data_IF_220366980024
#
_entry.id   IF_220366980024
#
_cell.length_a   1.000
_cell.length_b   1.000
_cell.length_c   1.000
_cell.angle_alpha   90.00
_cell.angle_beta   90.00
_cell.angle_gamma   90.00
#
_symmetry.space_group_name_H-M   'P 1'
#
loop_
_entity.id
_entity.type
_entity.pdbx_description
1 polymer ?
#
# COMPACT_ATOMS: atom_id res chain seq x y z
N UNK A 1 4.33 17.38 -6.70
CA UNK A 1 3.37 16.82 -7.97
C UNK A 1 2.46 15.70 -7.91
N UNK A 2 1.78 15.42 -8.19
CA UNK A 2 -0.05 15.13 -7.31
C UNK A 2 0.07 13.92 -8.36
N UNK A 3 -0.22 12.76 -7.98
CA UNK A 3 -0.26 11.48 -8.27
C UNK A 3 -1.99 10.90 -8.37
N UNK A 4 -2.65 10.46 -9.46
CA UNK A 4 -3.86 9.44 -9.03
C UNK A 4 -2.94 8.10 -9.41
N UNK A 5 -3.89 6.97 -8.40
CA UNK A 5 -3.83 5.71 -8.40
C UNK A 5 -5.07 5.29 -8.33
N UNK A 6 -5.77 4.48 -8.90
CA UNK A 6 -6.93 3.62 -8.85
C UNK A 6 -6.84 2.68 -7.39
N UNK A 7 -7.67 3.22 -6.66
CA UNK A 7 -8.06 2.16 -5.68
C UNK A 7 -9.20 1.22 -5.71
N UNK A 8 -9.44 0.10 -4.81
CA UNK A 8 -10.65 -1.20 -5.32
C UNK A 8 -11.62 -0.07 -4.67
N UNK A 9 -12.78 -0.32 -4.96
CA UNK A 9 -14.14 -0.05 -4.88
C UNK A 9 -14.49 -0.16 -3.46
N UNK A 10 -13.86 -1.33 -2.42
CA UNK A 10 -14.32 -1.75 -0.81
C UNK A 10 -13.20 -0.51 -0.72
N UNK A 11 -11.61 -0.64 -1.04
CA UNK A 11 -11.04 0.43 -0.04
C UNK A 11 -11.73 1.83 -0.50
N UNK A 12 -12.04 1.89 -1.41
CA UNK A 12 -12.80 3.92 -2.13
C UNK A 12 -13.91 3.52 -0.69
N UNK A 13 -14.79 2.61 -0.24
CA UNK A 13 -15.87 2.75 0.20
C UNK A 13 -15.10 2.82 1.46
N UNK A 14 -14.18 1.94 1.78
CA UNK A 14 -13.66 2.17 3.76
C UNK A 14 -13.14 3.86 3.81
N UNK A 15 -12.72 4.15 2.94
CA UNK A 15 -12.06 6.04 3.20
C UNK A 15 -13.16 7.18 3.19
N UNK A 16 -14.45 6.43 2.25
CA UNK A 16 -15.61 7.23 2.12
C UNK A 16 -16.43 7.18 3.38
N UNK A 17 -16.15 6.59 4.25
CA UNK A 17 -16.92 5.80 5.58
C UNK A 17 -15.96 6.40 6.74
N UNK A 18 -14.90 6.17 6.36
CA UNK A 18 -13.64 6.78 7.59
C UNK A 18 -13.74 8.40 7.51
N UNK A 19 -14.05 9.14 6.42
CA UNK A 19 -13.71 10.86 6.11
C UNK A 19 -15.27 10.97 6.75
N UNK A 20 -16.31 10.29 6.23
CA UNK A 20 -18.07 10.55 6.74
C UNK A 20 -18.14 10.65 8.15
N UNK A 21 -17.21 9.61 9.10
CA UNK A 21 -17.05 9.23 10.61
C UNK A 21 -16.32 10.52 10.94
N UNK A 22 -15.28 11.17 10.57
CA UNK A 22 -14.86 12.13 10.58
C UNK A 22 -15.15 13.58 10.70
N UNK A 23 -16.57 13.95 9.83
CA UNK A 23 -16.90 14.76 9.34
C UNK A 23 -16.14 15.91 8.81
N UNK A 24 -15.01 14.87 7.68
CA UNK A 24 -14.44 15.15 7.27
C UNK A 24 -14.87 15.72 5.46
N UNK A 25 -15.07 17.01 4.77
CA UNK A 25 -14.82 16.56 3.39
C UNK A 25 -13.96 16.44 2.21
N UNK A 26 -14.57 15.99 1.19
CA UNK A 26 -13.31 15.02 0.34
C UNK A 26 -12.22 16.30 -0.08
N UNK A 27 -12.12 17.48 -0.05
CA UNK A 27 -11.92 18.41 -0.52
C UNK A 27 -10.48 18.92 0.58
N UNK A 28 -11.31 18.64 1.43
CA UNK A 28 -10.43 19.36 2.92
C UNK A 28 -9.24 19.07 3.08
N UNK A 29 -7.75 20.18 2.88
CA UNK A 29 -6.99 19.60 3.45
C UNK A 29 -6.52 19.21 5.09
N UNK A 30 -7.24 18.24 5.86
CA UNK A 30 -7.38 17.85 6.56
C UNK A 30 -6.73 16.68 6.77
N UNK A 31 -6.14 15.77 7.59
CA UNK A 31 -5.55 14.40 7.40
C UNK A 31 -6.27 13.77 8.34
N UNK A 32 -6.33 12.60 7.22
CA UNK A 32 -7.42 11.37 7.51
C UNK A 32 -7.16 10.25 8.56
N UNK A 33 -5.72 10.16 8.33
CA UNK A 33 -5.22 9.23 9.58
C UNK A 33 -4.18 9.70 10.54
N UNK A 34 -5.01 10.31 11.57
CA UNK A 34 -4.21 10.93 12.65
C UNK A 34 -3.74 9.47 13.86
N UNK A 35 -2.40 10.23 14.86
CA UNK A 35 -2.41 9.36 16.04
C UNK A 35 -3.55 9.72 17.01
N UNK A 36 -2.97 9.00 18.34
CA UNK A 36 -3.89 9.40 19.44
C UNK A 36 -4.11 10.85 20.11
N UNK A 37 -3.24 11.80 20.07
CA UNK A 37 -3.01 13.17 20.22
C UNK A 37 -4.31 13.91 18.86
N UNK A 38 -5.03 13.21 17.87
CA UNK A 38 -5.38 13.24 16.81
C UNK A 38 -4.68 14.55 16.40
N UNK A 39 -4.01 14.46 15.75
CA UNK A 39 -2.07 14.91 14.88
C UNK A 39 -2.26 13.96 13.78
N UNK A 40 -1.46 14.42 12.57
CA UNK A 40 -1.44 13.78 11.53
C UNK A 40 -0.76 12.47 11.75
N UNK A 41 -0.98 11.37 11.30
CA UNK A 41 -0.39 9.87 11.91
C UNK A 41 1.28 10.17 11.19
N UNK A 42 2.25 9.70 11.99
CA UNK A 42 3.48 9.92 11.65
C UNK A 42 3.81 8.31 11.06
N UNK A 43 4.82 8.08 10.14
CA UNK A 43 5.60 7.28 9.82
C UNK A 43 5.95 6.45 11.09
N UNK A 44 6.16 6.64 11.86
CA UNK A 44 6.83 5.50 12.76
C UNK A 44 5.32 5.24 13.45
N UNK A 45 4.17 5.77 13.70
CA UNK A 45 3.05 5.71 14.29
C UNK A 45 2.26 4.57 13.18
N UNK A 46 2.49 4.68 11.58
CA UNK A 46 1.75 3.67 10.37
C UNK A 46 2.77 2.48 10.85
N UNK A 47 3.56 2.38 10.74
CA UNK A 47 4.55 1.55 11.11
C UNK A 47 4.19 0.21 12.41
N UNK A 48 4.38 1.62 13.62
CA UNK A 48 3.63 0.52 14.93
C UNK A 48 2.39 -0.20 14.76
N UNK A 49 1.12 0.68 14.13
CA UNK A 49 -0.65 0.14 13.82
C UNK A 49 -0.08 -1.40 13.16
N UNK A 50 0.63 -0.81 12.06
CA UNK A 50 0.77 -2.10 11.21
C UNK A 50 1.45 -3.59 11.70
N UNK A 51 2.29 -2.91 12.87
CA UNK A 51 2.83 -4.49 13.65
C UNK A 51 1.91 -4.84 14.51
N UNK A 52 0.77 -4.32 15.01
CA UNK A 52 0.40 -4.38 16.25
C UNK A 52 -0.90 -5.25 15.60
N UNK A 53 -1.39 -5.33 14.37
CA UNK A 53 -2.20 -5.60 13.39
C UNK A 53 -1.26 -7.03 13.18
N UNK A 54 -0.70 -6.99 12.59
CA UNK A 54 0.17 -8.18 12.39
C UNK A 54 0.44 -9.25 13.37
N UNK A 55 0.69 -8.63 14.55
CA UNK A 55 1.00 -9.36 15.68
C UNK A 55 -0.47 -9.92 16.08
N UNK A 56 -1.86 -9.24 16.23
CA UNK A 56 -3.02 -10.13 16.29
C UNK A 56 -3.05 -11.05 15.36
N UNK A 57 -2.91 -11.01 14.65
CA UNK A 57 -3.50 -11.60 13.11
C UNK A 57 -2.01 -13.16 13.55
N UNK A 58 -1.20 -13.10 14.13
CA UNK A 58 -0.64 -14.28 14.38
C UNK A 58 -1.21 -15.28 15.29
N UNK A 59 -2.36 -14.90 16.35
CA UNK A 59 -3.44 -15.67 16.65
C UNK A 59 -4.49 -16.37 15.55
N UNK A 60 -4.66 -16.02 14.50
CA UNK A 60 -5.39 -16.83 13.90
C UNK A 60 -4.86 -17.53 13.00
N UNK A 61 -3.64 -16.69 12.35
CA UNK A 61 -2.43 -17.43 11.49
C UNK A 61 -1.13 -17.48 12.09
N UNK A 62 -0.83 -18.82 12.59
CA UNK A 62 0.80 -18.70 13.56
C UNK A 62 1.96 -18.74 12.52
N UNK A 63 1.72 -18.73 11.14
CA UNK A 63 2.89 -18.74 10.34
C UNK A 63 2.47 -17.64 9.99
N UNK A 64 2.27 -16.25 10.42
CA UNK A 64 2.78 -15.35 10.17
C UNK A 64 3.99 -14.85 10.76
N UNK A 65 4.03 -15.46 12.31
CA UNK A 65 5.35 -15.00 13.53
C UNK A 65 6.38 -14.82 12.39
N UNK A 66 6.78 -15.68 11.57
CA UNK A 66 8.12 -15.48 10.81
C UNK A 66 8.38 -15.00 9.85
N UNK A 67 7.17 -13.94 9.23
CA UNK A 67 7.07 -13.33 7.92
C UNK A 67 7.41 -11.74 8.11
N UNK A 68 8.22 -11.39 7.82
CA UNK A 68 8.62 -9.46 7.46
C UNK A 68 6.98 -8.64 7.11
N UNK A 69 6.45 -8.55 8.31
CA UNK A 69 5.46 -8.03 8.05
C UNK A 69 6.07 -5.96 8.70
N UNK A 70 5.95 -5.16 7.23
CA UNK A 70 5.78 -3.72 7.17
C UNK A 70 5.04 -2.81 6.33
N UNK A 71 5.00 -1.77 6.33
CA UNK A 71 4.29 -0.40 5.43
C UNK A 71 4.76 -1.07 3.88
N UNK A 72 6.44 -0.73 3.92
CA UNK A 72 7.23 -1.03 2.61
C UNK A 72 6.72 -2.74 2.12
N UNK A 73 6.65 -3.59 2.67
CA UNK A 73 5.96 -4.75 2.50
C UNK A 73 4.51 -4.64 1.45
N UNK A 74 4.05 -4.35 1.94
CA UNK A 74 2.62 -3.90 1.61
C UNK A 74 2.64 -3.36 0.49
N UNK A 75 3.78 -2.13 0.12
CA UNK A 75 3.56 -1.48 -1.14
C UNK A 75 4.48 -2.33 -2.41
N UNK A 76 5.37 -2.67 -1.82
CA UNK A 76 6.06 -4.33 -2.79
C UNK A 76 5.11 -4.96 -3.47
N UNK A 77 4.54 -5.71 -2.50
CA UNK A 77 3.09 -6.83 -2.78
C UNK A 77 2.37 -6.37 -3.91
N UNK A 78 2.09 -5.09 -3.29
CA UNK A 78 0.64 -4.20 -4.36
C UNK A 78 1.46 -4.15 -5.45
N UNK A 79 2.74 -3.93 -5.81
CA UNK A 79 3.23 -3.53 -7.34
C UNK A 79 3.55 -4.71 -8.11
N UNK A 80 4.06 -5.84 -7.22
CA UNK A 80 3.99 -7.00 -7.95
C UNK A 80 2.73 -7.84 -8.43
N UNK A 81 1.83 -7.61 -7.49
CA UNK A 81 0.31 -8.10 -7.52
C UNK A 81 0.07 -7.33 -9.34
N UNK A 82 0.51 -5.91 -9.37
CA UNK A 82 -0.53 -5.26 -10.82
C UNK A 82 0.74 -5.37 -11.51
N UNK A 83 1.55 -5.82 -11.75
CA UNK A 83 2.31 -6.50 -12.31
C UNK A 83 2.64 -7.91 -12.91
N UNK A 84 1.93 -8.60 -11.99
CA UNK A 84 1.23 -10.00 -12.51
C UNK A 84 0.06 -10.00 -13.29
N UNK A 85 -0.78 -8.34 -12.80
CA UNK A 85 -2.26 -8.79 -13.63
C UNK A 85 -2.05 -8.01 -14.93
N UNK A 86 -0.65 -7.88 -15.55
CA UNK A 86 -0.29 -7.43 -16.91
C UNK A 86 -0.99 -5.82 -17.05
N UNK A 87 -0.15 -5.11 -15.76
CA UNK A 87 0.32 -3.80 -15.74
C UNK A 87 1.53 -3.50 -15.65
N UNK A 88 1.97 -2.57 -16.85
CA UNK A 88 3.40 -2.09 -17.32
C UNK A 88 3.93 -1.45 -16.13
N UNK A 89 5.26 -1.36 -16.04
CA UNK A 89 6.10 -1.44 -15.12
C UNK A 89 5.89 0.55 -14.89
N UNK A 90 5.98 1.25 -16.07
CA UNK A 90 5.94 2.79 -16.06
C UNK A 90 4.33 3.12 -15.46
N UNK A 91 3.35 2.40 -15.56
CA UNK A 91 2.58 2.83 -15.18
C UNK A 91 2.22 2.25 -13.61
N UNK A 92 2.74 1.38 -13.65
CA UNK A 92 2.88 0.87 -11.54
C UNK A 92 3.85 2.29 -11.32
N UNK A 93 5.09 2.45 -11.62
CA UNK A 93 6.00 3.60 -11.36
C UNK A 93 5.05 5.20 -11.16
N UNK A 94 4.29 5.34 -12.05
CA UNK A 94 3.45 6.64 -12.34
C UNK A 94 2.62 6.59 -11.22
N UNK A 95 1.77 5.29 -10.91
CA UNK A 95 0.88 5.66 -9.77
C UNK A 95 1.78 5.04 -8.58
N UNK A 96 2.32 4.54 -7.91
CA UNK A 96 3.05 4.64 -6.71
C UNK A 96 3.88 5.29 -6.13
N UNK A 97 3.96 6.28 -7.56
CA UNK A 97 5.76 7.14 -6.93
C UNK A 97 7.11 6.67 -7.31
N UNK A 98 8.23 7.42 -6.96
CA UNK A 98 9.45 6.48 -7.05
C UNK A 98 9.53 5.47 -6.25
N UNK A 99 9.05 3.99 -5.89
CA UNK A 99 9.55 3.34 -5.04
C UNK A 99 11.22 3.57 -5.58
N UNK A 100 11.77 3.13 -4.50
CA UNK A 100 13.42 2.98 -4.51
C UNK A 100 13.51 1.99 -5.42
N UNK A 101 14.11 2.03 -6.66
CA UNK A 101 14.55 1.37 -7.44
C UNK A 101 15.56 0.47 -6.94
N UNK A 102 15.57 -0.21 -6.12
CA UNK A 102 16.72 -1.05 -5.37
C UNK A 102 16.42 -2.90 -6.15
N UNK A 103 15.60 -2.59 -7.38
CA UNK A 103 16.07 -3.94 -7.71
C UNK A 103 14.92 -3.91 -9.54
N UNK A 104 15.55 -3.16 -10.40
CA UNK A 104 15.21 -2.80 -11.58
C UNK A 104 15.44 -4.03 -12.19
N UNK A 105 16.88 -4.75 -11.57
CA UNK A 105 17.20 -6.04 -12.13
C UNK A 105 16.02 -7.60 -12.18
N UNK A 106 15.36 -6.91 -10.61
CA UNK A 106 14.00 -8.12 -10.54
C UNK A 106 12.85 -7.90 -11.70
N UNK A 107 12.63 -6.92 -11.44
CA UNK A 107 11.29 -6.27 -12.48
C UNK A 107 11.43 -7.38 -14.43
N UNK A 108 13.11 -6.49 -14.62
CA UNK A 108 13.22 -6.83 -15.93
C UNK A 108 12.99 -8.03 -16.16
N UNK A 109 13.34 -9.21 -15.52
CA UNK A 109 13.59 -10.47 -15.31
C UNK A 109 11.87 -11.08 -15.48
N UNK A 110 11.38 -10.27 -14.59
CA UNK A 110 9.69 -10.85 -14.43
C UNK A 110 9.14 -10.36 -15.77
N UNK A 111 9.32 -9.19 -16.71
CA UNK A 111 9.02 -8.87 -17.35
C UNK A 111 9.10 -9.60 -18.87
N UNK A 112 10.48 -10.21 -18.99
CA UNK A 112 11.09 -10.56 -20.26
C UNK A 112 10.33 -11.89 -20.16
N UNK A 113 9.97 -12.79 -18.66
CA UNK A 113 9.30 -14.11 -18.38
C UNK A 113 8.07 -14.06 -19.29
N UNK A 114 7.31 -12.81 -18.55
CA UNK A 114 5.77 -12.71 -18.85
C UNK A 114 5.89 -12.14 -20.24
N UNK A 115 6.51 -11.48 -21.09
CA UNK A 115 6.14 -11.38 -22.58
C UNK A 115 6.63 -12.34 -23.17
N UNK A 116 7.44 -13.72 -22.69
CA UNK A 116 7.47 -14.84 -23.66
C UNK A 116 6.60 -15.82 -22.94
N UNK A 117 5.84 -15.88 -22.40
CA UNK A 117 4.11 -16.62 -22.10
C UNK A 117 3.41 -15.73 -23.20
N UNK A 118 3.09 -14.83 -23.57
CA UNK A 118 2.30 -14.49 -24.57
C UNK A 118 2.51 -14.28 -25.92
#
# INVERSE_FOLDING_TARGET
RDRVVPIPKDLARALTTLLSERGIAHHEPRPIFVGARNERLTRFGATLIVLRAATAAVAIRPALADKPISPHIFRHSLAMKLLQSGVDLLTIQAWLGHAQVATTHRYTAADVEMMRRS
#
